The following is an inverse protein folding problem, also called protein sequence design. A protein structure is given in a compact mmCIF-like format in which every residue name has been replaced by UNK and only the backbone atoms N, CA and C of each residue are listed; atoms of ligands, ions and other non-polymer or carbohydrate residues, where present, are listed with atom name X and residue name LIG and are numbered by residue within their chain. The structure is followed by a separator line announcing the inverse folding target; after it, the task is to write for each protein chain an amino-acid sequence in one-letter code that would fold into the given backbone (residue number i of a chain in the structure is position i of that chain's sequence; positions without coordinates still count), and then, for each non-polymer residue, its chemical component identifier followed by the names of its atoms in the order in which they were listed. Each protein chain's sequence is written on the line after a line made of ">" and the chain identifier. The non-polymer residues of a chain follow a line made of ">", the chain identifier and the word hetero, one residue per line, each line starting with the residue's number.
data_IF_149318212334
#
_entry.id   IF_149318212334
#
_cell.length_a   1.000
_cell.length_b   1.000
_cell.length_c   1.000
_cell.angle_alpha   90.00
_cell.angle_beta   90.00
_cell.angle_gamma   90.00
#
_symmetry.space_group_name_H-M   'P 1'
#
loop_
_entity.id
_entity.type
_entity.pdbx_description
1 polymer ?
#
# COMPACT_ATOMS: atom_id res chain seq x y z
N UNK A 1 -44.12 -41.18 3.15
CA UNK A 1 -44.23 -40.35 4.01
C UNK A 1 -42.49 -40.39 5.02
N UNK A 2 -41.87 -41.64 5.31
CA UNK A 2 -40.54 -42.14 5.75
C UNK A 2 -39.73 -41.80 4.40
N UNK A 3 -39.93 -41.64 3.33
CA UNK A 3 -38.66 -41.21 2.51
C UNK A 3 -38.68 -39.62 2.02
N UNK A 4 -39.88 -39.17 2.27
CA UNK A 4 -40.01 -37.72 2.39
C UNK A 4 -39.02 -36.73 3.43
N UNK A 5 -39.53 -37.36 4.86
CA UNK A 5 -39.05 -37.22 6.00
C UNK A 5 -37.04 -37.33 5.81
N UNK A 6 -37.07 -38.38 5.59
CA UNK A 6 -35.68 -38.62 5.35
C UNK A 6 -34.90 -37.70 4.29
N UNK A 7 -35.98 -37.66 3.23
CA UNK A 7 -35.15 -36.55 2.23
C UNK A 7 -34.71 -34.77 3.03
N UNK A 8 -35.89 -34.77 3.71
CA UNK A 8 -35.96 -33.16 4.13
C UNK A 8 -34.67 -33.13 5.37
N UNK A 9 -34.54 -34.48 6.38
CA UNK A 9 -33.52 -34.79 7.01
C UNK A 9 -32.18 -34.27 6.29
N UNK A 10 -32.14 -34.68 4.84
CA UNK A 10 -30.65 -34.60 4.70
C UNK A 10 -30.73 -33.36 3.97
N UNK A 11 -31.71 -33.21 3.33
CA UNK A 11 -31.72 -31.24 3.17
C UNK A 11 -31.48 -30.70 4.49
N UNK A 12 -32.48 -30.52 6.10
CA UNK A 12 -31.90 -29.77 7.02
C UNK A 12 -30.40 -30.05 7.52
N UNK A 13 -29.76 -31.38 7.26
CA UNK A 13 -29.06 -31.78 7.76
C UNK A 13 -27.31 -30.95 6.64
N UNK A 14 -27.77 -30.77 4.96
CA UNK A 14 -26.88 -30.21 4.44
C UNK A 14 -27.29 -28.73 4.88
N UNK A 15 -28.16 -28.08 5.08
CA UNK A 15 -28.31 -26.73 5.22
C UNK A 15 -27.51 -26.21 6.55
N UNK A 16 -27.93 -27.76 7.81
CA UNK A 16 -26.94 -27.39 9.18
C UNK A 16 -25.00 -27.24 8.48
N UNK A 17 -24.96 -27.94 7.75
CA UNK A 17 -23.79 -27.84 7.17
C UNK A 17 -22.92 -26.17 6.53
N UNK A 18 -23.93 -25.31 6.26
CA UNK A 18 -23.51 -23.79 6.56
C UNK A 18 -22.84 -23.31 7.76
N UNK A 19 -21.87 -24.31 8.29
CA UNK A 19 -21.23 -24.08 9.73
C UNK A 19 -20.02 -22.67 8.80
N UNK A 20 -20.35 -21.78 9.68
CA UNK A 20 -18.96 -20.62 9.17
C UNK A 20 -17.69 -21.81 9.63
N UNK A 21 -16.58 -21.70 8.78
CA UNK A 21 -15.39 -22.03 8.67
C UNK A 21 -14.75 -21.99 9.46
N UNK A 22 -14.22 -22.69 10.44
CA UNK A 22 -13.17 -21.92 11.71
C UNK A 22 -11.59 -21.50 11.14
N UNK A 23 -11.29 -20.92 11.71
CA UNK A 23 -9.91 -20.05 11.84
C UNK A 23 -9.24 -19.89 12.66
N UNK A 24 -7.66 -20.10 12.70
CA UNK A 24 -6.90 -19.99 13.64
C UNK A 24 -6.41 -18.54 13.66
N UNK A 25 -6.62 -17.74 14.49
CA UNK A 25 -5.36 -16.75 14.72
C UNK A 25 -3.83 -16.60 14.85
N UNK A 26 -3.20 -16.45 13.98
CA UNK A 26 -2.37 -16.41 13.56
C UNK A 26 -1.14 -14.96 13.41
N UNK A 27 -0.91 -14.44 14.27
CA UNK A 27 -0.42 -13.23 14.86
C UNK A 27 1.31 -12.79 13.66
N UNK A 28 0.88 -12.16 12.61
CA UNK A 28 2.20 -11.91 11.26
C UNK A 28 3.14 -11.38 12.62
N UNK A 29 2.41 -9.78 12.88
CA UNK A 29 3.37 -8.88 13.84
C UNK A 29 2.52 -8.83 14.92
N UNK A 30 3.41 -9.04 15.97
CA UNK A 30 3.07 -8.43 17.75
C UNK A 30 2.06 -9.79 18.07
N UNK A 31 1.51 -9.42 18.92
CA UNK A 31 0.81 -10.96 20.16
C UNK A 31 -0.54 -10.91 19.84
N UNK A 32 -1.10 -9.75 18.94
CA UNK A 32 -2.58 -9.68 18.97
C UNK A 32 -3.11 -8.97 17.80
N UNK A 33 -4.08 -9.03 16.95
CA UNK A 33 -4.95 -8.78 16.08
C UNK A 33 -6.16 -7.39 16.39
N UNK A 34 -6.15 -6.83 15.43
CA UNK A 34 -7.02 -5.78 15.91
C UNK A 34 -8.43 -6.45 15.13
N UNK A 35 -9.66 -5.75 15.71
CA UNK A 35 -10.84 -6.87 15.28
C UNK A 35 -11.65 -4.76 14.80
N UNK A 36 -11.91 -5.27 14.06
CA UNK A 36 -13.07 -3.34 13.70
C UNK A 36 -14.43 -4.14 13.63
N UNK A 37 -15.39 -3.20 13.56
CA UNK A 37 -16.74 -3.19 13.21
C UNK A 37 -16.81 -3.35 11.66
N UNK A 38 -17.75 -4.37 11.40
CA UNK A 38 -18.12 -4.75 10.03
C UNK A 38 -19.04 -3.71 9.53
N UNK A 39 -19.43 -2.64 8.70
CA UNK A 39 -20.45 -1.75 7.78
C UNK A 39 -21.50 -3.28 7.00
N UNK A 40 -22.36 -3.68 7.25
CA UNK A 40 -22.92 -4.38 6.22
C UNK A 40 -24.00 -3.71 5.49
N UNK A 41 -24.14 -3.69 4.13
CA UNK A 41 -24.21 -2.89 3.40
C UNK A 41 -25.56 -4.15 1.92
N UNK A 42 -26.88 -4.05 2.16
CA UNK A 42 -27.51 -4.82 1.66
C UNK A 42 -27.67 -4.15 0.07
N UNK A 43 -27.28 -4.55 -0.81
CA UNK A 43 -27.54 -3.44 -2.40
C UNK A 43 -27.96 -4.61 -3.24
N UNK A 44 -29.73 -5.08 -3.66
CA UNK A 44 -30.00 -6.26 -4.45
C UNK A 44 -30.01 -7.72 -3.60
N UNK A 45 -30.17 -8.48 -4.15
CA UNK A 45 -29.59 -9.74 -3.68
C UNK A 45 -28.08 -9.99 -3.27
N UNK A 46 -27.18 -9.14 -3.21
CA UNK A 46 -25.83 -9.20 -2.77
C UNK A 46 -26.11 -8.32 -1.74
N UNK A 47 -24.91 -9.26 -0.76
CA UNK A 47 -24.30 -8.24 1.17
C UNK A 47 -22.96 -7.49 0.63
N UNK A 48 -22.97 -6.53 0.66
CA UNK A 48 -21.53 -5.63 0.82
C UNK A 48 -20.87 -5.65 2.23
N UNK A 49 -19.98 -5.60 2.52
CA UNK A 49 -19.09 -5.29 4.13
C UNK A 49 -18.16 -4.47 3.45
N UNK A 50 -17.94 -3.81 4.59
CA UNK A 50 -16.74 -2.38 4.19
C UNK A 50 -16.38 -2.11 5.71
N UNK A 51 -14.73 -2.31 5.88
CA UNK A 51 -14.63 -2.02 7.20
C UNK A 51 -15.19 -0.27 8.12
N UNK A 52 -15.91 -0.89 9.30
CA UNK A 52 -15.88 0.07 10.31
C UNK A 52 -14.91 1.29 10.94
N UNK A 53 -14.79 2.45 11.47
CA UNK A 53 -13.64 2.93 11.61
C UNK A 53 -13.34 2.69 13.24
N UNK A 54 -14.90 1.88 14.05
CA UNK A 54 -14.59 1.66 15.27
C UNK A 54 -13.59 0.37 15.84
N UNK A 55 -12.15 0.20 16.71
CA UNK A 55 -12.13 -0.76 16.89
C UNK A 55 -12.90 -1.04 18.45
N UNK A 56 -13.63 -2.73 18.19
CA UNK A 56 -13.68 -3.30 19.26
C UNK A 56 -13.32 -3.83 20.05
N UNK A 57 -12.37 -4.50 19.48
CA UNK A 57 -11.40 -5.92 20.61
C UNK A 57 -10.16 -6.54 19.91
N UNK A 58 -9.11 -6.80 20.39
CA UNK A 58 -8.02 -7.52 20.14
C UNK A 58 -8.05 -9.19 19.74
N UNK A 59 -7.88 -9.87 18.74
CA UNK A 59 -7.42 -11.18 19.51
C UNK A 59 -6.02 -11.78 19.25
N UNK A 60 -5.70 -12.87 19.96
CA UNK A 60 -4.48 -13.23 20.35
C UNK A 60 -4.40 -14.40 19.83
N UNK A 61 -3.05 -14.39 19.29
CA UNK A 61 -2.47 -15.72 18.65
C UNK A 61 -2.95 -17.21 19.37
N UNK A 62 -3.76 -18.07 18.61
CA UNK A 62 -4.19 -18.96 18.18
C UNK A 62 -5.72 -18.99 19.28
N UNK A 63 -6.35 -17.86 19.12
CA UNK A 63 -7.24 -17.98 18.83
C UNK A 63 -8.05 -18.08 17.75
N UNK A 64 -9.27 -19.06 18.04
CA UNK A 64 -10.02 -19.33 17.11
C UNK A 64 -11.39 -18.53 16.80
N UNK A 65 -11.76 -18.00 15.64
CA UNK A 65 -12.87 -17.48 15.05
C UNK A 65 -13.22 -18.49 13.92
N UNK A 66 -14.77 -17.88 13.69
CA UNK A 66 -15.47 -18.46 12.40
C UNK A 66 -15.19 -17.65 11.36
N UNK A 67 -14.91 -17.91 10.47
CA UNK A 67 -15.18 -17.12 8.96
C UNK A 67 -16.00 -17.36 8.45
N UNK A 68 -16.65 -16.08 7.63
CA UNK A 68 -18.26 -16.11 6.75
C UNK A 68 -17.98 -15.35 5.33
N UNK A 69 -16.98 -14.29 5.35
CA UNK A 69 -16.79 -13.90 4.23
C UNK A 69 -15.24 -12.92 3.81
N UNK A 70 -15.24 -12.81 2.73
CA UNK A 70 -13.90 -11.82 2.88
C UNK A 70 -14.59 -10.63 1.88
N UNK A 71 -13.63 -9.57 2.38
CA UNK A 71 -13.90 -8.57 1.42
C UNK A 71 -12.79 -7.81 1.25
N UNK A 72 -12.60 -7.15 -0.44
CA UNK A 72 -11.52 -6.15 -0.05
C UNK A 72 -12.24 -5.02 0.05
N UNK A 73 -11.13 -3.77 1.46
CA UNK A 73 -11.59 -2.69 1.54
C UNK A 73 -11.22 -1.96 0.15
N UNK A 74 -12.00 -1.55 -0.53
CA UNK A 74 -11.71 -0.85 -1.98
C UNK A 74 -12.47 0.46 -1.99
N UNK A 75 -11.58 1.26 -1.46
CA UNK A 75 -11.67 2.93 -1.53
C UNK A 75 -11.96 3.20 -2.72
N UNK A 76 -12.57 4.45 -2.50
CA UNK A 76 -13.56 4.65 -4.22
C UNK A 76 -13.12 4.65 -5.32
N UNK A 77 -11.22 3.95 -5.50
CA UNK A 77 -10.71 3.87 -6.87
C UNK A 77 -9.76 2.58 -6.47
N UNK A 78 -10.31 0.97 -7.18
CA UNK A 78 -9.65 0.40 -6.89
C UNK A 78 -8.17 0.70 -7.55
N UNK A 79 -6.85 0.43 -7.10
CA UNK A 79 -5.76 0.84 -7.15
C UNK A 79 -4.54 -0.61 -6.98
N UNK A 80 -5.55 -2.14 -7.11
CA UNK A 80 -5.04 -3.29 -7.92
C UNK A 80 -3.36 -3.77 -6.52
N UNK A 81 -4.06 -3.12 -4.98
CA UNK A 81 -3.57 -3.56 -3.54
C UNK A 81 -4.88 -3.38 -2.62
N UNK A 82 -5.59 -3.68 -2.70
CA UNK A 82 -6.70 -3.88 -1.57
C UNK A 82 -6.46 -5.07 -0.34
N UNK A 83 -6.40 -4.66 0.16
CA UNK A 83 -5.81 -5.23 1.82
C UNK A 83 -7.71 -5.96 1.83
N UNK A 84 -7.00 -7.78 2.15
CA UNK A 84 -7.94 -8.53 2.30
C UNK A 84 -8.52 -8.56 4.04
N UNK A 85 -9.71 -8.34 4.14
CA UNK A 85 -10.66 -8.39 5.54
C UNK A 85 -11.29 -9.43 5.20
N UNK A 86 -11.07 -10.45 6.34
CA UNK A 86 -12.14 -11.45 6.83
C UNK A 86 -13.00 -10.85 7.92
N UNK A 87 -14.31 -11.66 7.11
CA UNK A 87 -15.68 -11.12 8.00
C UNK A 87 -15.67 -12.30 9.07
N UNK A 88 -15.53 -11.93 10.15
CA UNK A 88 -15.21 -13.31 11.82
C UNK A 88 -16.83 -12.37 12.31
N UNK A 89 -16.99 -14.19 13.19
CA UNK A 89 -18.44 -13.81 13.60
C UNK A 89 -17.59 -14.35 15.20
N UNK A 90 -18.75 -13.60 16.02
CA UNK A 90 -18.19 -14.00 17.55
C UNK A 90 -19.37 -13.18 18.14
N UNK A 91 -20.00 -13.91 19.21
CA UNK A 91 -20.92 -13.97 20.11
C UNK A 91 -22.50 -13.45 19.20
N UNK A 92 -22.38 -14.53 18.34
CA UNK A 92 -23.54 -13.73 17.13
C UNK A 92 -23.48 -12.80 16.53
N UNK A 93 -22.43 -11.83 16.71
CA UNK A 93 -22.54 -10.36 15.79
C UNK A 93 -21.36 -10.68 14.74
N UNK A 94 -21.18 -9.63 13.85
CA UNK A 94 -19.99 -10.14 12.41
C UNK A 94 -19.40 -8.80 13.05
N UNK A 95 -17.82 -9.35 12.96
CA UNK A 95 -16.78 -8.11 12.60
C UNK A 95 -15.99 -8.35 11.86
N UNK A 96 -14.48 -7.58 11.35
CA UNK A 96 -14.10 -7.87 10.75
C UNK A 96 -12.64 -7.89 11.33
N UNK A 97 -11.35 -8.02 10.46
CA UNK A 97 -10.15 -8.48 10.51
C UNK A 97 -9.10 -8.40 9.71
N UNK A 98 -8.25 -8.41 9.50
CA UNK A 98 -7.08 -8.70 8.63
C UNK A 98 -6.82 -10.29 8.22
N UNK A 99 -7.02 -10.51 7.16
CA UNK A 99 -7.34 -11.78 6.48
C UNK A 99 -5.93 -12.79 6.20
N UNK A 100 -4.71 -11.50 6.36
CA UNK A 100 -3.82 -11.95 6.47
C UNK A 100 -3.35 -12.63 7.73
N UNK A 101 -3.78 -12.09 8.72
CA UNK A 101 -3.70 -12.89 10.24
C UNK A 101 -4.84 -14.37 10.77
N UNK A 102 -5.26 -14.57 9.42
CA UNK A 102 -5.94 -16.00 9.94
C UNK A 102 -5.13 -17.35 8.69
N UNK A 103 -5.04 -18.37 9.77
CA UNK A 103 -4.94 -19.59 8.85
C UNK A 103 -6.14 -20.76 9.03
N UNK A 104 -6.97 -21.39 7.63
CA UNK A 104 -7.63 -22.20 8.02
C UNK A 104 -6.97 -23.43 8.60
N UNK A 105 -8.52 -23.59 9.83
CA UNK A 105 -8.17 -24.00 10.89
C UNK A 105 -7.94 -25.83 10.24
N UNK A 106 -7.38 -26.63 11.28
CA UNK A 106 -7.84 -28.17 11.04
C UNK A 106 -8.77 -28.55 11.72
N UNK A 107 -9.49 -27.46 12.44
CA UNK A 107 -10.65 -28.27 13.13
C UNK A 107 -12.13 -28.16 12.30
N UNK A 108 -11.91 -27.61 11.14
CA UNK A 108 -12.39 -28.08 10.05
C UNK A 108 -12.68 -29.43 9.23
N UNK A 109 -13.89 -29.53 8.91
CA UNK A 109 -14.01 -31.38 8.29
C UNK A 109 -13.20 -31.71 7.20
N UNK A 110 -12.25 -32.78 7.50
CA UNK A 110 -11.94 -33.38 6.05
C UNK A 110 -12.13 -32.98 4.84
N UNK A 111 -12.11 -32.66 3.50
CA UNK A 111 -12.29 -32.16 2.84
C UNK A 111 -13.07 -30.97 2.24
N UNK A 112 -13.05 -29.91 3.17
CA UNK A 112 -13.27 -28.76 3.22
C UNK A 112 -12.76 -28.13 2.54
N UNK A 113 -12.64 -27.13 1.46
CA UNK A 113 -12.42 -26.34 0.71
C UNK A 113 -12.00 -24.82 1.60
N UNK A 114 -11.16 -23.77 1.90
CA UNK A 114 -11.16 -22.93 2.09
C UNK A 114 -11.78 -21.99 1.10
N UNK A 115 -13.12 -21.18 1.45
CA UNK A 115 -13.81 -19.94 0.61
C UNK A 115 -13.64 -18.45 1.24
N UNK A 116 -12.71 -18.26 2.40
CA UNK A 116 -12.52 -17.18 2.85
C UNK A 116 -11.17 -16.54 2.52
N UNK A 117 -9.74 -17.22 3.00
CA UNK A 117 -8.85 -17.22 2.59
C UNK A 117 -8.07 -17.02 1.19
N UNK A 118 -7.37 -16.14 0.35
CA UNK A 118 -6.96 -16.25 -0.37
C UNK A 118 -5.12 -17.11 -0.36
N UNK A 119 -4.99 -17.29 -1.55
CA UNK A 119 -3.43 -18.28 -1.53
C UNK A 119 -2.23 -16.99 -1.53
N UNK A 120 -2.75 -15.63 -1.14
CA UNK A 120 -2.06 -14.50 -0.57
C UNK A 120 -1.76 -14.68 1.04
N UNK A 121 -2.65 -14.94 1.76
CA UNK A 121 -2.70 -15.09 3.36
C UNK A 121 -2.01 -16.12 3.12
N UNK A 122 -2.05 -17.28 2.81
CA UNK A 122 -1.92 -18.76 3.28
C UNK A 122 -0.25 -18.41 2.93
N UNK A 123 0.22 -17.49 1.59
CA UNK A 123 1.34 -17.53 1.81
C UNK A 123 2.43 -16.54 2.68
N UNK A 124 1.72 -15.82 3.56
CA UNK A 124 2.45 -15.04 4.88
C UNK A 124 2.35 -15.80 6.09
N UNK A 125 1.97 -16.87 5.94
CA UNK A 125 2.05 -18.22 7.30
C UNK A 125 2.89 -18.96 6.58
N UNK A 126 3.66 -19.19 5.51
CA UNK A 126 4.72 -19.35 5.26
C UNK A 126 5.63 -19.36 5.48
N UNK A 127 6.89 -20.53 5.65
CA UNK A 127 8.66 -19.57 6.04
C UNK A 127 9.02 -18.33 5.68
N UNK A 128 8.55 -18.51 4.21
CA UNK A 128 9.43 -17.43 3.57
C UNK A 128 8.31 -15.98 3.28
N UNK A 129 7.35 -16.34 3.35
CA UNK A 129 6.14 -15.10 3.78
C UNK A 129 6.55 -14.62 5.30
N UNK A 130 6.46 -15.29 5.98
CA UNK A 130 6.78 -15.01 7.69
C UNK A 130 7.93 -13.76 7.51
N UNK A 131 9.31 -14.31 6.66
CA UNK A 131 10.31 -13.43 6.94
C UNK A 131 10.28 -12.47 6.41
N UNK A 132 9.48 -12.06 4.91
CA UNK A 132 9.15 -11.34 3.95
C UNK A 132 7.96 -10.40 4.82
N UNK A 133 7.43 -10.50 5.57
CA UNK A 133 6.30 -9.90 6.31
C UNK A 133 6.94 -9.41 7.76
N UNK A 134 8.19 -9.89 7.96
CA UNK A 134 8.84 -9.31 9.13
C UNK A 134 9.74 -7.86 9.02
N UNK A 135 10.11 -7.11 10.02
CA UNK A 135 10.97 -6.18 9.74
C UNK A 135 12.16 -6.22 9.18
N UNK A 136 13.05 -7.48 9.58
CA UNK A 136 14.53 -7.89 9.49
C UNK A 136 15.11 -7.48 8.26
N UNK A 137 14.15 -8.44 7.22
CA UNK A 137 14.98 -8.09 5.99
C UNK A 137 14.96 -6.58 5.45
N UNK A 138 14.14 -5.85 5.66
CA UNK A 138 14.24 -4.53 5.40
C UNK A 138 15.74 -3.65 6.54
N UNK A 139 15.18 -4.09 7.41
CA UNK A 139 16.32 -3.24 8.20
C UNK A 139 17.85 -3.88 7.71
N UNK A 140 18.24 -5.46 7.35
CA UNK A 140 19.24 -5.28 6.87
C UNK A 140 19.38 -5.48 5.39
N UNK A 141 18.76 -4.49 4.44
CA UNK A 141 18.72 -3.89 3.51
C UNK A 141 19.24 -2.57 3.50
N UNK A 142 18.24 -1.67 4.81
CA UNK A 142 19.08 -0.38 5.32
C UNK A 142 20.52 0.22 5.42
N UNK A 143 20.51 -1.24 6.52
CA UNK A 143 21.94 -1.19 7.01
C UNK A 143 22.86 -1.66 5.63
N UNK A 144 22.86 -2.83 4.42
CA UNK A 144 23.87 -2.86 3.83
C UNK A 144 23.79 -1.14 2.98
N UNK A 145 22.68 -0.76 2.29
CA UNK A 145 23.01 0.38 1.75
C UNK A 145 23.34 1.51 2.54
N UNK A 146 23.45 1.56 4.10
CA UNK A 146 24.10 2.75 5.00
C UNK A 146 25.10 2.28 5.31
N UNK A 147 25.80 1.14 4.92
CA UNK A 147 27.28 0.71 5.09
C UNK A 147 27.63 0.75 3.75
N UNK A 148 27.39 1.30 2.90
CA UNK A 148 27.75 1.11 1.32
C UNK A 148 28.07 2.78 1.55
N UNK A 149 27.27 3.43 1.63
CA UNK A 149 27.59 5.16 1.64
C UNK A 149 28.71 5.76 2.82
N UNK A 150 29.05 4.81 3.78
CA UNK A 150 29.70 5.05 4.62
C UNK A 150 31.35 4.64 4.04
N UNK A 151 30.92 3.52 3.74
CA UNK A 151 32.73 2.64 2.91
C UNK A 151 33.05 3.67 2.13
N UNK A 152 31.70 4.46 0.87
CA UNK A 152 32.03 5.02 -0.29
C UNK A 152 32.96 6.50 0.01
N UNK A 153 32.37 6.97 1.37
CA UNK A 153 33.11 8.30 1.99
C UNK A 153 34.54 7.92 2.21
N UNK A 154 34.34 6.81 2.87
CA UNK A 154 35.99 6.64 4.04
C UNK A 154 37.18 5.76 3.06
N UNK A 155 36.38 5.09 1.78
CA UNK A 155 37.36 4.93 0.75
C UNK A 155 38.27 5.85 -0.47
N UNK A 156 37.19 7.13 -0.88
CA UNK A 156 37.77 8.49 -1.15
C UNK A 156 38.72 9.13 -0.11
N UNK A 157 38.61 8.88 0.64
CA UNK A 157 39.66 9.39 2.27
C UNK A 157 41.15 8.35 2.17
N UNK A 158 40.98 7.13 1.91
CA UNK A 158 42.19 5.88 2.06
C UNK A 158 42.27 5.66 0.81
N UNK A 159 43.73 4.97 0.70
CA UNK A 159 43.60 4.03 -0.19
C UNK A 159 43.72 2.45 0.06
N UNK A 160 43.66 2.42 1.27
CA UNK A 160 43.74 1.30 2.08
C UNK A 160 42.52 0.86 2.05
N UNK A 161 41.07 1.47 2.74
CA UNK A 161 39.94 1.41 2.76
C UNK A 161 39.41 1.33 1.45
N UNK A 162 39.93 1.94 0.29
CA UNK A 162 39.77 1.60 -1.26
C UNK A 162 39.91 0.05 -1.47
N UNK A 163 41.19 -0.69 -1.48
CA UNK A 163 41.28 -1.86 -1.54
C UNK A 163 39.73 -2.62 -1.16
N UNK A 164 39.36 -2.38 -0.36
CA UNK A 164 38.34 -3.75 0.35
C UNK A 164 37.15 -3.16 -0.39
N UNK A 165 36.98 -1.66 -0.14
CA UNK A 165 35.55 -0.99 -0.95
C UNK A 165 35.04 -1.18 -2.44
N UNK A 166 36.51 -1.66 -3.29
CA UNK A 166 36.10 -1.71 -4.62
C UNK A 166 35.53 -3.68 -4.94
N UNK A 167 35.40 -4.08 -3.79
CA UNK A 167 34.99 -5.73 -3.38
C UNK A 167 33.44 -5.04 -2.80
N UNK A 168 33.59 -4.70 -1.59
CA UNK A 168 32.48 -4.68 -0.42
C UNK A 168 31.65 -3.65 -0.99
N UNK A 169 31.78 -3.24 -1.56
CA UNK A 169 30.77 -2.19 -2.04
C UNK A 169 29.61 -2.61 -2.78
N UNK A 170 30.23 -3.52 -4.56
CA UNK A 170 29.39 -4.28 -4.94
C UNK A 170 28.40 -5.08 -4.76
N UNK A 171 29.37 -5.79 -3.63
CA UNK A 171 28.79 -7.07 -3.10
C UNK A 171 27.72 -6.81 -2.31
N UNK A 172 27.85 -5.72 -1.24
CA UNK A 172 26.52 -5.07 -0.53
C UNK A 172 25.29 -4.92 -0.93
N UNK A 173 26.02 -3.78 -2.82
CA UNK A 173 24.50 -3.44 -3.09
C UNK A 173 23.73 -4.45 -4.09
N UNK A 174 24.70 -5.70 -4.15
CA UNK A 174 24.07 -6.80 -4.78
C UNK A 174 23.48 -7.92 -3.50
N UNK A 175 23.61 -7.62 -2.54
CA UNK A 175 23.34 -8.51 -1.81
C UNK A 175 21.63 -7.93 -1.40
N UNK A 176 22.21 -6.48 -1.15
CA UNK A 176 20.35 -5.46 -1.11
C UNK A 176 19.18 -5.54 -1.97
N UNK A 177 20.13 -5.54 -3.20
CA UNK A 177 19.12 -6.23 -4.33
C UNK A 177 18.42 -7.59 -4.44
N UNK A 178 19.13 -8.05 -4.59
CA UNK A 178 18.72 -9.73 -4.79
C UNK A 178 17.37 -9.90 -3.17
N UNK A 179 17.62 -8.95 -1.97
CA UNK A 179 16.97 -9.56 -1.09
C UNK A 179 15.86 -8.72 -1.19
N UNK A 180 16.10 -6.99 -2.17
CA UNK A 180 14.72 -6.81 -2.89
C UNK A 180 13.71 -7.62 -3.48
N UNK A 181 14.34 -8.06 -4.81
CA UNK A 181 14.10 -8.73 -6.21
C UNK A 181 13.39 -10.06 -5.06
N UNK A 182 14.06 -10.71 -4.42
CA UNK A 182 13.18 -11.96 -3.53
C UNK A 182 11.73 -11.92 -3.05
N UNK A 183 12.29 -10.48 -2.37
CA UNK A 183 11.11 -9.59 -1.03
C UNK A 183 9.57 -9.55 -2.01
N UNK A 184 10.14 -8.66 -3.24
CA UNK A 184 9.18 -8.60 -4.34
C UNK A 184 8.81 -9.90 -4.90
N UNK A 185 9.40 -10.38 -5.29
CA UNK A 185 9.37 -12.14 -5.73
C UNK A 185 8.25 -12.90 -5.38
N UNK A 186 8.28 -12.76 -3.71
CA UNK A 186 7.33 -13.54 -2.96
C UNK A 186 6.34 -12.79 -2.59
N UNK A 187 5.90 -11.51 -2.25
CA UNK A 187 5.27 -10.65 -1.96
C UNK A 187 4.59 -9.71 -2.83
N UNK A 188 5.13 -9.67 -4.15
CA UNK A 188 4.60 -8.59 -5.24
C UNK A 188 4.12 -7.13 -4.13
N UNK A 189 3.56 -6.70 -4.68
CA UNK A 189 3.05 -5.05 -4.75
C UNK A 189 2.96 -4.94 -2.44
N UNK A 190 2.90 -5.87 -2.20
CA UNK A 190 2.67 -6.24 -0.57
C UNK A 190 3.95 -5.92 0.00
N UNK A 191 5.23 -6.39 -0.79
CA UNK A 191 6.57 -6.35 0.07
C UNK A 191 6.60 -4.28 0.54
N UNK A 192 6.17 -3.52 0.28
CA UNK A 192 6.17 -2.55 0.87
C UNK A 192 4.85 -1.80 1.82
N UNK A 193 4.28 -2.89 2.39
CA UNK A 193 3.34 -3.26 3.21
C UNK A 193 3.82 -1.87 4.69
N UNK A 194 5.20 -1.94 4.37
CA UNK A 194 5.61 -0.84 5.96
C UNK A 194 5.41 0.41 5.72
N UNK A 195 5.25 0.78 4.46
CA UNK A 195 4.67 1.92 4.08
C UNK A 195 3.10 2.15 3.67
N UNK A 196 2.16 1.25 4.01
CA UNK A 196 1.06 0.74 3.75
C UNK A 196 0.02 1.88 4.50
N UNK A 197 -0.71 2.95 4.18
CA UNK A 197 -1.15 3.55 4.99
C UNK A 197 -2.70 2.59 5.66
N UNK A 198 -3.12 2.02 5.03
CA UNK A 198 -3.83 1.07 5.86
C UNK A 198 -3.74 0.35 7.03
N UNK A 199 -2.52 0.62 6.92
CA UNK A 199 -2.04 -0.32 8.23
C UNK A 199 -1.34 1.02 9.26
N UNK A 200 -0.62 2.22 8.70
CA UNK A 200 -0.44 3.25 9.74
C UNK A 200 -1.13 4.37 9.65
N UNK A 201 -1.72 4.57 8.86
CA UNK A 201 -2.65 5.84 8.39
C UNK A 201 -1.87 7.07 7.40
N UNK A 202 -2.20 8.03 7.39
CA UNK A 202 -2.03 9.09 6.33
C UNK A 202 -0.18 9.27 6.60
N UNK A 203 -0.70 10.10 7.63
CA UNK A 203 0.44 10.92 8.26
C UNK A 203 1.71 9.81 8.56
N UNK A 204 1.15 8.25 9.20
CA UNK A 204 2.74 6.77 9.70
C UNK A 204 3.04 6.49 7.96
N UNK A 205 2.12 6.72 7.19
CA UNK A 205 2.78 6.20 5.70
C UNK A 205 3.50 7.30 5.12
N UNK A 206 3.48 8.26 4.91
CA UNK A 206 3.92 9.77 4.75
C UNK A 206 5.17 9.51 4.94
N UNK A 207 5.79 9.61 6.63
CA UNK A 207 6.97 9.45 7.22
C UNK A 207 7.86 8.10 6.79
N UNK A 208 7.42 7.35 6.32
CA UNK A 208 8.45 6.11 5.74
C UNK A 208 8.39 6.31 4.40
N UNK A 209 7.49 6.76 3.60
CA UNK A 209 8.52 7.23 2.32
C UNK A 209 9.38 7.98 1.92
N UNK A 210 10.10 8.92 3.37
CA UNK A 210 10.89 9.65 2.84
C UNK A 210 11.96 8.74 2.81
N UNK A 211 12.10 8.00 4.36
CA UNK A 211 13.54 7.14 4.17
C UNK A 211 13.52 6.01 3.15
N UNK A 212 12.43 5.45 2.59
CA UNK A 212 12.35 4.98 1.75
C UNK A 212 12.75 5.44 0.28
N UNK A 213 12.59 6.75 0.28
CA UNK A 213 12.80 7.69 -1.08
C UNK A 213 14.54 7.88 -1.21
N UNK A 214 14.86 8.69 0.03
CA UNK A 214 16.16 8.46 0.26
C UNK A 214 17.23 6.78 -0.16
N UNK A 215 16.50 6.37 -0.05
CA UNK A 215 17.39 5.05 -0.08
C UNK A 215 16.98 4.55 -1.41
N UNK A 216 15.99 4.36 -2.57
CA UNK A 216 15.81 4.27 -4.00
C UNK A 216 16.72 5.64 -4.12
N UNK A 217 16.73 6.93 -4.40
CA UNK A 217 17.43 7.67 -4.40
C UNK A 217 18.61 7.58 -4.36
N UNK A 218 19.36 6.99 -3.61
CA UNK A 218 20.66 6.08 -3.08
C UNK A 218 21.12 5.62 -3.74
N UNK A 219 19.97 4.44 -3.76
CA UNK A 219 20.37 3.31 -4.91
C UNK A 219 20.65 3.66 -6.38
N UNK A 220 19.74 4.79 -6.78
CA UNK A 220 19.87 4.97 -8.05
C UNK A 220 21.34 5.60 -8.86
N UNK A 221 21.69 6.56 -7.35
CA UNK A 221 23.23 7.60 -7.87
C UNK A 221 24.16 6.79 -7.16
N UNK A 222 24.05 5.35 -6.92
CA UNK A 222 24.84 4.63 -6.48
C UNK A 222 26.20 3.91 -6.94
N UNK A 223 26.05 3.70 -8.57
CA UNK A 223 27.23 3.82 -9.12
C UNK A 223 27.83 4.95 -9.44
N UNK A 224 27.38 6.03 -9.65
CA UNK A 224 27.96 7.27 -9.55
C UNK A 224 28.85 7.32 -8.70
N UNK A 225 28.63 7.64 -7.24
CA UNK A 225 29.53 7.40 -6.26
C UNK A 225 30.55 6.63 -5.95
N UNK A 226 30.54 5.43 -7.08
CA UNK A 226 31.03 4.60 -7.20
C UNK A 226 32.54 4.04 -8.05
N UNK A 227 31.94 5.15 -9.17
CA UNK A 227 32.84 5.57 -10.26
C UNK A 227 34.20 5.59 -9.77
N UNK A 228 34.05 7.20 -8.73
CA UNK A 228 35.44 7.30 -8.36
C UNK A 228 36.16 6.33 -7.27
N UNK A 229 35.29 5.32 -7.16
CA UNK A 229 36.37 4.39 -5.87
C UNK A 229 37.07 2.92 -6.82
N UNK A 230 36.12 2.07 -7.65
CA UNK A 230 37.01 1.89 -8.65
C UNK A 230 37.79 2.47 -9.95
N UNK A 231 37.62 3.30 -10.38
CA UNK A 231 38.19 4.24 -11.46
C UNK A 231 39.89 4.93 -10.62
N UNK A 232 39.36 5.30 -9.79
CA UNK A 232 40.70 6.21 -9.05
C UNK A 232 41.53 7.17 -9.35
N UNK A 233 42.38 7.54 -9.83
CA UNK A 233 43.05 8.09 -10.11
C UNK A 233 43.27 8.11 -12.00
N UNK A 234 42.12 6.91 -12.42
CA UNK A 234 41.61 7.31 -13.71
C UNK A 234 40.70 7.72 -13.97
N UNK A 235 40.14 8.23 -12.63
CA UNK A 235 38.82 8.83 -12.99
C UNK A 235 39.16 10.49 -13.66
N UNK A 236 38.51 10.57 -14.77
CA UNK A 236 39.33 12.19 -15.46
C UNK A 236 37.87 12.86 -14.76
N UNK A 237 36.21 12.17 -14.53
CA UNK A 237 35.31 13.35 -14.23
C UNK A 237 34.41 12.93 -16.06
N UNK A 238 34.66 12.30 -16.93
CA UNK A 238 34.03 13.17 -18.34
C UNK A 238 33.05 11.46 -17.76
N UNK A 239 31.91 11.96 -18.57
CA UNK A 239 30.86 10.93 -18.22
C UNK A 239 30.53 10.30 -18.91
N UNK A 240 31.36 9.86 -20.29
CA UNK A 240 31.88 9.24 -21.41
C UNK A 240 32.56 8.15 -20.57
N UNK A 241 33.47 8.06 -19.98
CA UNK A 241 34.60 7.00 -19.84
C UNK A 241 33.45 6.29 -18.09
N UNK A 242 32.70 6.46 -17.54
CA UNK A 242 32.18 5.60 -16.60
C UNK A 242 31.92 4.30 -16.66
N UNK A 243 31.24 3.50 -15.76
CA UNK A 243 31.03 2.35 -15.61
C UNK A 243 29.75 2.37 -17.16
N UNK A 244 29.81 1.25 -17.65
CA UNK A 244 28.77 1.31 -19.23
C UNK A 244 27.83 0.59 -18.05
N UNK A 245 26.48 1.31 -17.72
CA UNK A 245 24.89 0.67 -16.96
C UNK A 245 24.02 1.19 -18.18
N UNK A 246 24.52 2.42 -19.16
CA UNK A 246 23.47 3.04 -19.86
C UNK A 246 23.00 1.69 -20.91
N UNK A 247 23.48 1.17 -21.62
CA UNK A 247 23.08 0.18 -22.70
C UNK A 247 22.62 -0.59 -22.01
N UNK A 248 22.76 -1.68 -21.49
CA UNK A 248 22.50 -2.50 -20.72
C UNK A 248 20.73 -1.99 -19.81
N UNK A 249 20.76 -0.78 -19.43
CA UNK A 249 19.36 -0.36 -19.27
C UNK A 249 18.67 -0.34 -19.67
N UNK A 250 19.01 0.72 -21.42
CA UNK A 250 18.20 0.67 -22.47
C UNK A 250 17.54 -0.97 -23.11
N UNK A 251 18.65 -1.64 -23.02
CA UNK A 251 17.76 -3.05 -23.34
C UNK A 251 16.93 -3.57 -22.36
N UNK A 252 17.13 -3.61 -21.05
CA UNK A 252 16.31 -4.26 -20.47
C UNK A 252 14.89 -3.43 -20.33
N UNK A 253 14.96 -2.26 -20.75
CA UNK A 253 13.72 -1.16 -20.96
C UNK A 253 13.21 -1.33 -22.19
N UNK A 254 13.80 -1.94 -23.26
CA UNK A 254 13.18 -2.21 -24.45
C UNK A 254 12.82 -3.57 -24.50
N UNK A 255 12.80 -4.54 -23.93
CA UNK A 255 12.74 -6.07 -23.94
C UNK A 255 11.21 -5.97 -23.88
N UNK A 256 10.18 -5.06 -23.15
CA UNK A 256 8.89 -5.18 -22.72
C UNK A 256 8.15 -4.99 -24.27
N UNK A 257 8.71 -3.49 -24.91
CA UNK A 257 8.32 -3.18 -26.07
C UNK A 257 8.55 -3.76 -26.91
N UNK A 258 9.75 -4.45 -27.30
CA UNK A 258 10.46 -5.70 -28.36
C UNK A 258 8.87 -6.78 -28.05
N UNK A 259 8.66 -6.94 -27.30
CA UNK A 259 8.05 -8.37 -27.13
C UNK A 259 6.51 -8.45 -27.31
N UNK A 260 6.04 -7.13 -26.94
CA UNK A 260 4.81 -5.98 -27.79
C UNK A 260 4.24 -6.67 -29.36
N UNK A 261 5.94 -5.72 -29.57
CA UNK A 261 5.79 -5.00 -30.93
C UNK A 261 6.06 -6.72 -31.79
N UNK A 262 7.25 -7.49 -31.26
CA UNK A 262 7.24 -9.16 -32.53
C UNK A 262 5.60 -9.55 -32.15
N UNK A 263 5.15 -9.81 -30.60
CA UNK A 263 4.16 -10.43 -30.86
C UNK A 263 2.64 -9.63 -31.91
N UNK A 264 2.67 -8.71 -32.01
CA UNK A 264 1.74 -7.68 -32.84
C UNK A 264 2.31 -8.02 -34.53
N UNK A 265 3.57 -7.75 -34.73
CA UNK A 265 3.81 -8.16 -36.02
C UNK A 265 3.89 -9.89 -36.45
N UNK A 266 4.20 -10.83 -35.27
CA UNK A 266 3.65 -12.21 -35.99
C UNK A 266 2.06 -12.56 -35.91
N UNK A 267 1.37 -11.85 -34.97
CA UNK A 267 -0.10 -11.64 -35.05
C UNK A 267 -0.60 -11.47 -36.75
N UNK A 268 0.62 -10.48 -37.03
CA UNK A 268 -0.28 -9.46 -38.65
C UNK A 268 0.29 -10.22 -39.39
N UNK A 269 1.53 -11.27 -39.30
CA UNK A 269 1.58 -12.22 -40.12
C UNK A 269 1.23 -13.60 -40.19
N UNK A 270 0.22 -13.69 -39.77
CA UNK A 270 -0.72 -15.35 -39.61
C UNK A 270 0.19 -16.10 -38.74
N UNK A 271 1.31 -15.74 -37.96
CA UNK A 271 2.10 -17.26 -37.21
C UNK A 271 1.37 -16.84 -35.81
N UNK A 272 0.84 -18.37 -35.51
CA UNK A 272 0.39 -18.74 -34.30
C UNK A 272 1.24 -20.39 -33.79
N UNK A 273 1.13 -20.46 -31.99
CA UNK A 273 0.89 -21.56 -31.62
C UNK A 273 2.70 -21.27 -31.30
N UNK A 274 3.57 -22.62 -31.48
CA UNK A 274 4.85 -22.65 -30.55
C UNK A 274 5.55 -21.92 -31.35
N UNK A 275 5.69 -21.65 -32.90
CA UNK A 275 6.62 -20.91 -33.67
C UNK A 275 6.42 -19.36 -33.22
N UNK A 276 5.62 -18.75 -33.22
CA UNK A 276 5.02 -17.66 -32.26
C UNK A 276 5.70 -17.46 -31.25
N UNK A 277 5.63 -18.46 -29.92
CA UNK A 277 6.32 -18.25 -28.91
C UNK A 277 7.61 -18.09 -29.14
N UNK A 278 8.24 -18.73 -30.37
CA UNK A 278 9.60 -19.27 -30.24
C UNK A 278 10.31 -17.99 -30.58
N UNK A 279 9.98 -17.57 -31.70
CA UNK A 279 10.27 -16.24 -32.68
C UNK A 279 10.00 -14.83 -31.11
N UNK A 280 9.05 -14.47 -30.61
CA UNK A 280 9.02 -13.86 -29.46
C UNK A 280 9.92 -13.72 -28.09
N UNK A 281 10.46 -15.25 -28.08
CA UNK A 281 11.57 -15.20 -27.30
C UNK A 281 12.54 -15.23 -27.83
N UNK A 282 12.83 -15.75 -28.78
CA UNK A 282 14.19 -15.12 -29.65
C UNK A 282 14.48 -13.62 -30.01
N UNK A 283 13.02 -12.92 -30.09
CA UNK A 283 13.55 -11.37 -30.36
C UNK A 283 13.56 -10.88 -28.69
N UNK A 284 13.13 -11.41 -27.75
CA UNK A 284 13.39 -11.24 -26.48
C UNK A 284 14.90 -11.15 -26.10
N UNK A 285 15.12 -12.19 -26.79
CA UNK A 285 16.59 -13.10 -25.77
C UNK A 285 17.74 -11.92 -26.69
N UNK A 286 17.35 -11.62 -27.86
CA UNK A 286 18.07 -10.64 -29.03
C UNK A 286 18.43 -9.23 -28.46
N UNK A 287 17.39 -8.85 -27.96
CA UNK A 287 16.93 -7.53 -27.23
C UNK A 287 17.67 -7.48 -26.34
N UNK A 288 18.08 -8.12 -25.62
CA UNK A 288 18.25 -8.70 -23.66
C UNK A 288 20.18 -8.30 -24.22
N UNK A 289 20.46 -9.85 -25.17
CA UNK A 289 21.94 -10.27 -25.29
C UNK A 289 22.95 -9.13 -25.75
N UNK A 290 21.95 -8.29 -27.24
CA UNK A 290 22.79 -7.29 -27.52
C UNK A 290 23.43 -5.71 -26.16
N UNK A 291 22.65 -5.54 -25.72
CA UNK A 291 22.95 -4.51 -25.09
C UNK A 291 24.03 -4.95 -23.67
N UNK A 292 23.47 -6.39 -22.97
CA UNK A 292 24.28 -7.12 -22.49
C UNK A 292 25.86 -6.95 -22.71
N UNK A 293 26.12 -7.68 -23.95
CA UNK A 293 26.94 -7.50 -24.92
C UNK A 293 27.73 -6.43 -25.09
N UNK A 294 26.89 -5.66 -25.30
CA UNK A 294 27.81 -3.91 -25.90
C UNK A 294 28.68 -3.57 -23.87
N UNK A 295 27.66 -3.75 -22.90
CA UNK A 295 27.90 -3.42 -21.51
C UNK A 295 29.24 -4.34 -21.24
N UNK A 296 29.29 -5.60 -21.87
CA UNK A 296 30.34 -6.38 -21.01
C UNK A 296 31.74 -6.03 -22.38
N UNK A 297 31.32 -6.01 -23.01
CA UNK A 297 32.45 -5.15 -24.22
C UNK A 297 33.61 -4.23 -23.57
N UNK A 298 32.42 -2.83 -23.10
CA UNK A 298 32.82 -1.71 -22.54
C UNK A 298 33.59 -1.80 -21.30
N UNK A 299 32.67 -2.97 -20.32
CA UNK A 299 33.35 -3.23 -18.99
C UNK A 299 34.32 -3.84 -19.09
N UNK A 300 35.11 -4.46 -19.97
CA UNK A 300 36.39 -5.52 -19.85
C UNK A 300 37.46 -4.60 -20.56
N UNK A 301 37.01 -3.74 -21.28
CA UNK A 301 38.05 -2.05 -22.05
C UNK A 301 38.26 -2.05 -20.92
N UNK A 302 37.31 -1.19 -20.08
CA UNK A 302 37.32 -0.15 -18.74
C UNK A 302 38.25 -1.06 -17.51
N UNK A 303 38.49 -2.16 -16.98
CA UNK A 303 38.53 -3.13 -16.21
C UNK A 303 40.01 -3.36 -16.88
N UNK A 304 40.56 -3.32 -17.77
CA UNK A 304 41.84 -3.79 -18.76
C UNK A 304 41.72 -5.60 -18.23
N UNK A 305 40.53 -6.44 -18.21
CA UNK A 305 40.67 -7.45 -17.50
C UNK A 305 39.15 -8.08 -17.33
N UNK A 306 39.30 -9.35 -18.57
CA UNK A 306 37.63 -10.24 -18.73
C UNK A 306 37.32 -10.60 -17.56
N UNK A 307 38.19 -11.30 -16.17
CA UNK A 307 37.46 -11.54 -15.23
C UNK A 307 36.41 -10.34 -14.30
N UNK A 308 37.31 -9.28 -14.22
CA UNK A 308 36.94 -7.92 -13.60
C UNK A 308 35.43 -7.40 -14.26
N UNK A 309 35.90 -7.55 -15.85
CA UNK A 309 34.85 -6.89 -16.40
C UNK A 309 33.41 -7.72 -16.75
N UNK A 310 33.88 -9.18 -16.64
CA UNK A 310 32.01 -9.80 -16.22
C UNK A 310 31.61 -9.82 -14.91
N UNK A 311 32.67 -9.54 -13.86
CA UNK A 311 32.05 -9.26 -12.50
C UNK A 311 30.95 -7.78 -12.44
N UNK A 312 31.69 -7.20 -12.96
CA UNK A 312 30.85 -5.31 -12.97
C UNK A 312 29.94 -5.58 -13.87
N UNK A 313 29.88 -6.43 -14.90
CA UNK A 313 28.57 -6.46 -15.82
C UNK A 313 27.55 -7.57 -15.25
N UNK A 314 27.84 -8.82 -14.72
CA UNK A 314 26.98 -9.43 -13.82
C UNK A 314 26.21 -8.36 -13.00
N UNK A 315 27.46 -7.47 -11.74
CA UNK A 315 26.96 -6.40 -11.42
C UNK A 315 25.79 -5.38 -11.62
N UNK A 316 26.06 -5.19 -13.02
CA UNK A 316 25.28 -3.85 -13.66
C UNK A 316 23.96 -4.49 -13.58
N UNK A 317 23.70 -6.04 -14.30
CA UNK A 317 22.38 -6.35 -14.63
C UNK A 317 21.49 -6.61 -13.55
N UNK A 318 22.49 -7.19 -11.88
CA UNK A 318 21.19 -6.85 -10.55
C UNK A 318 21.37 -5.28 -10.46
N UNK A 319 22.17 -4.54 -10.59
CA UNK A 319 21.64 -3.62 -9.86
C UNK A 319 20.59 -2.93 -10.47
N UNK A 320 20.56 -3.15 -12.03
CA UNK A 320 19.50 -2.03 -12.78
C UNK A 320 18.61 -2.80 -12.80
N UNK A 321 18.37 -4.55 -12.06
CA UNK A 321 16.85 -5.07 -11.98
C UNK A 321 16.48 -4.57 -10.44
N UNK A 322 17.35 -4.61 -9.83
CA UNK A 322 17.41 -3.79 -8.52
C UNK A 322 16.44 -2.58 -8.37
N UNK A 323 17.20 -1.64 -8.86
CA UNK A 323 16.70 -0.22 -8.86
C UNK A 323 15.60 0.26 -10.17
N UNK A 324 15.35 -1.10 -10.84
CA UNK A 324 13.76 -1.25 -11.55
C UNK A 324 12.64 -1.31 -10.01
N UNK A 325 12.70 -2.53 -9.33
CA UNK A 325 11.81 -2.76 -8.64
C UNK A 325 11.86 -1.79 -7.19
N UNK A 326 12.94 -1.39 -6.98
CA UNK A 326 12.62 -0.41 -6.25
C UNK A 326 12.14 1.21 -6.39
N UNK A 327 12.18 1.87 -7.61
CA UNK A 327 11.93 2.81 -8.31
C UNK A 327 10.01 2.33 -8.44
N UNK A 328 9.73 1.20 -9.34
CA UNK A 328 8.37 0.41 -9.10
C UNK A 328 7.71 0.57 -8.04
N UNK A 329 8.28 0.04 -6.52
CA UNK A 329 7.41 0.14 -5.44
C UNK A 329 7.58 1.78 -4.83
N UNK A 330 8.46 2.63 -5.28
CA UNK A 330 8.18 3.89 -4.77
C UNK A 330 7.16 4.42 -5.58
N UNK A 331 7.21 4.45 -6.80
CA UNK A 331 6.12 4.61 -7.74
C UNK A 331 4.78 4.33 -7.00
N UNK A 332 4.44 3.13 -6.91
CA UNK A 332 2.96 2.10 -6.30
C UNK A 332 2.78 2.98 -4.90
N UNK A 333 3.80 3.29 -4.27
CA UNK A 333 3.44 3.78 -2.76
C UNK A 333 3.29 5.47 -2.83
N UNK A 334 3.73 5.86 -3.75
CA UNK A 334 3.37 7.43 -3.84
C UNK A 334 2.06 7.37 -4.52
N UNK A 335 1.42 6.85 -5.70
CA UNK A 335 0.51 6.61 -6.30
C UNK A 335 -0.78 6.43 -5.31
N UNK A 336 -0.75 5.87 -4.48
CA UNK A 336 -1.71 4.94 -3.20
C UNK A 336 -1.86 6.42 -2.50
N UNK A 337 -0.69 7.46 -2.50
CA UNK A 337 -0.85 8.02 -1.44
C UNK A 337 -1.46 9.80 -1.85
N UNK A 338 -1.56 9.85 -3.42
CA UNK A 338 -2.03 10.88 -3.94
C UNK A 338 -2.98 10.51 -4.12
N UNK A 339 -3.87 9.60 -4.73
CA UNK A 339 -5.18 9.26 -4.73
C UNK A 339 -5.60 9.04 -3.25
N UNK A 340 -5.26 9.26 -2.54
CA UNK A 340 -5.68 9.51 -0.97
C UNK A 340 -6.20 10.84 -1.08
N UNK A 341 -5.17 11.95 -1.03
CA UNK A 341 -5.36 13.03 -0.70
C UNK A 341 -6.13 13.58 -1.61
N UNK A 342 -6.38 13.65 -3.29
CA UNK A 342 -7.49 13.18 -3.75
C UNK A 342 -8.46 13.07 -3.59
N UNK A 343 -8.94 11.64 -3.15
CA UNK A 343 -10.31 11.49 -2.38
C UNK A 343 -10.66 12.44 -1.33
N UNK A 344 -9.57 12.93 -0.61
CA UNK A 344 -10.12 13.34 0.66
C UNK A 344 -10.58 15.36 0.18
N UNK A 345 -9.50 15.57 -0.66
CA UNK A 345 -10.01 16.83 -1.41
C UNK A 345 -10.95 16.67 -2.27
N UNK A 346 -11.76 15.79 -3.02
CA UNK A 346 -13.11 15.33 -3.26
C UNK A 346 -13.98 15.19 -2.09
N UNK A 347 -13.78 14.84 -1.28
CA UNK A 347 -14.73 14.98 -0.23
C UNK A 347 -14.88 16.52 0.59
N UNK A 348 -13.76 17.07 1.02
CA UNK A 348 -13.73 17.81 1.26
C UNK A 348 -14.63 19.16 0.28
N UNK A 349 -14.17 19.07 -0.83
CA UNK A 349 -15.02 20.21 -1.69
C UNK A 349 -16.38 19.91 -1.74
N UNK A 350 -16.56 18.45 -1.61
CA UNK A 350 -18.02 18.36 -1.78
C UNK A 350 -18.95 18.44 -1.02
N UNK A 351 -18.28 18.61 0.33
CA UNK A 351 -18.82 19.09 1.86
C UNK A 351 -18.88 20.54 1.23
N UNK A 352 -17.96 21.28 1.34
CA UNK A 352 -18.08 23.14 0.80
C UNK A 352 -19.26 23.31 -0.02
N UNK A 353 -19.59 22.42 -1.31
CA UNK A 353 -20.07 22.40 -2.25
C UNK A 353 -21.38 22.24 -1.37
N UNK A 354 -21.88 20.94 -1.07
CA UNK A 354 -23.32 20.56 -0.49
C UNK A 354 -23.06 21.51 0.87
N UNK A 355 -22.57 22.26 1.51
CA UNK A 355 -22.71 23.35 2.40
C UNK A 355 -24.03 24.18 1.21
N UNK A 356 -25.12 24.70 2.47
CA UNK A 356 -25.54 25.59 1.69
C UNK A 356 -25.01 26.83 1.95
N UNK A 357 -25.21 27.70 0.31
CA UNK A 357 -24.59 29.24 0.50
C UNK A 357 -23.89 29.93 1.97
N UNK A 358 -23.17 30.14 2.57
CA UNK A 358 -23.14 30.83 3.46
C UNK A 358 -23.58 31.72 2.86
N UNK A 359 -25.15 32.28 3.47
CA UNK A 359 -25.18 33.41 3.64
C UNK A 359 -24.51 34.80 3.71
N UNK A 360 -24.36 35.36 3.17
CA UNK A 360 -22.65 36.11 3.41
C UNK A 360 -23.12 36.55 4.46
N UNK A 361 -21.56 36.79 5.31
CA UNK A 361 -21.30 37.44 6.78
C UNK A 361 -21.60 38.39 6.51
N UNK A 362 -22.35 38.21 8.13
CA UNK A 362 -23.07 39.37 9.00
C UNK A 362 -22.31 39.04 10.36
N UNK A 363 -21.27 39.72 10.43
CA UNK A 363 -20.65 39.92 11.80
C UNK A 363 -21.67 39.26 13.08
N UNK A 364 -21.61 38.91 14.39
CA UNK A 364 -22.87 38.80 15.31
C UNK A 364 -23.28 39.75 15.67
N UNK A 365 -24.83 39.58 14.87
CA UNK A 365 -25.64 40.39 15.47
C UNK A 365 -26.44 39.14 16.44
N UNK A 366 -25.83 39.67 17.62
CA UNK A 366 -26.91 39.56 18.93
C UNK A 366 -27.74 39.98 18.32
N UNK A 367 -29.20 39.84 17.95
CA UNK A 367 -30.63 40.09 18.11
C UNK A 367 -31.04 40.32 19.38
N UNK A 368 -31.00 41.97 19.53
CA UNK A 368 -31.21 42.50 20.61
C UNK A 368 -32.84 42.80 20.57
N UNK A 369 -33.49 42.16 21.00
CA UNK A 369 -35.02 41.65 21.19
C UNK A 369 -34.90 43.01 22.03
N UNK A 370 -35.72 44.10 20.94
CA UNK A 370 -36.38 45.34 21.89
C UNK A 370 -37.02 45.11 22.89
N UNK A 371 -36.74 45.06 23.77
CA UNK A 371 -37.96 44.77 25.36
C UNK A 371 -38.32 46.35 25.51
N UNK A 372 -39.72 46.30 25.51
CA UNK A 372 -40.36 47.43 25.39
C UNK A 372 -41.42 47.71 27.01
N UNK A 373 -40.72 48.62 28.15
CA UNK A 373 -41.20 48.21 29.47
C UNK A 373 -42.51 48.86 29.43
N UNK A 374 -43.33 48.44 30.51
CA UNK A 374 -45.12 49.45 30.51
C UNK A 374 -44.32 50.64 32.21
N UNK A 375 -44.62 50.96 32.23
CA UNK A 375 -44.79 52.26 33.48
C UNK A 375 -44.89 51.25 34.58
N UNK A 376 -45.47 50.65 35.16
CA UNK A 376 -44.69 48.98 35.82
C UNK A 376 -43.62 48.59 35.90
N UNK A 377 -42.71 48.72 34.67
CA UNK A 377 -41.47 47.93 34.50
C UNK A 377 -41.38 46.76 34.12
N UNK A 378 -42.72 45.88 33.66
CA UNK A 378 -42.66 44.95 33.21
C UNK A 378 -42.60 44.79 31.58
N UNK A 379 -41.68 43.38 30.93
CA UNK A 379 -41.13 43.40 29.76
C UNK A 379 -42.47 43.21 28.76
N UNK A 380 -42.14 43.60 27.50
CA UNK A 380 -43.19 43.24 26.13
C UNK A 380 -41.94 43.26 25.28
N UNK A 381 -43.13 42.11 24.35
CA UNK A 381 -42.29 42.06 23.06
C UNK A 381 -42.58 43.02 21.55
N UNK A 382 -43.22 43.67 22.26
CA UNK A 382 -43.76 44.99 21.35
C UNK A 382 -44.34 46.03 22.06
N UNK A 383 -43.99 47.28 21.24
CA UNK A 383 -44.40 48.43 21.30
C UNK A 383 -46.00 48.59 21.91
N UNK A 384 -46.90 47.74 20.83
CA UNK A 384 -48.52 47.53 21.27
C UNK A 384 -48.86 47.10 22.23
N UNK A 385 -47.94 46.08 22.48
CA UNK A 385 -48.31 45.51 23.49
C UNK A 385 -48.24 46.11 24.83
N UNK A 386 -46.75 46.76 25.02
CA UNK A 386 -46.26 48.46 26.04
C UNK A 386 -47.53 49.27 26.28
N UNK A 387 -47.92 49.55 24.98
CA UNK A 387 -48.85 50.84 25.17
C UNK A 387 -50.76 50.38 25.12
N UNK A 388 -50.63 49.06 25.26
CA UNK A 388 -52.27 48.77 25.38
C UNK A 388 -52.06 48.33 27.26
N UNK A 389 -50.88 47.55 27.72
CA UNK A 389 -50.56 47.70 28.75
C UNK A 389 -50.76 48.88 30.06
N UNK A 390 -50.13 49.89 29.35
CA UNK A 390 -50.06 51.46 29.65
C UNK A 390 -51.69 52.40 30.15
N UNK A 391 -52.15 51.80 28.67
CA UNK A 391 -53.57 52.39 29.05
C UNK A 391 -54.28 51.63 30.15
N UNK A 392 -54.62 50.21 30.66
CA UNK A 392 -55.13 50.06 31.62
C UNK A 392 -54.37 49.97 33.34
N UNK A 393 -53.45 50.38 32.93
CA UNK A 393 -52.50 50.94 34.57
C UNK A 393 -53.11 52.33 34.11
N UNK A 394 -53.45 53.09 33.57
CA UNK A 394 -54.14 54.67 33.53
C UNK A 394 -55.27 54.33 33.94
N UNK A 395 -55.79 53.79 33.57
CA UNK A 395 -57.50 53.30 33.75
C UNK A 395 -57.62 53.06 35.66
N UNK A 396 -56.38 52.18 36.32
CA UNK A 396 -56.48 51.78 37.10
C UNK A 396 -56.57 52.65 38.15
N UNK A 397 -55.65 53.48 37.97
CA UNK A 397 -54.96 54.88 38.47
C UNK A 397 -56.07 55.54 38.73
N UNK A 398 -56.52 56.50 37.37
CA UNK A 398 -57.66 57.13 37.44
C UNK A 398 -59.45 56.55 38.56
N UNK A 399 -59.68 55.31 37.96
CA UNK A 399 -60.33 55.00 39.41
C UNK A 399 -59.62 54.91 40.82
N UNK A 400 -58.56 55.10 40.80
CA UNK A 400 -58.01 55.56 42.53
C UNK A 400 -58.26 56.83 43.02
N UNK A 401 -58.69 58.10 42.10
CA UNK A 401 -58.79 58.98 42.13
C UNK A 401 -60.18 59.50 42.60
N UNK A 402 -61.05 58.71 42.54
CA UNK A 402 -62.75 58.86 42.86
C UNK A 402 -63.06 58.23 43.97
#
# INVERSE_FOLDING_TARGET
>A
MKKAINLLMLLLLYVVAASAQKYDVKCLRGDSVAVYDVVETIRSEDTYYSKGEKLMFYLHDGDQVEGVDKFYDKGVIDTGGSIGYAVIQKDGKKYCTLSENLVFSKDNPEGVEDKVLTKSDELAHTIQGRIFYSIIPYIIIALLFLGVMVLNILAMRSNKIRSIAVVAIPACIMAGTLLEIWAYSVLGTNCFWWCDKNRYGFFGSLLRIIPFGLIVFYQVMSIKFYEPVILGEAFDGDVQDGISVKPALISILAALPVVIVSALIFEFLGLSGWVESLLILVSLLLALGIGVFLSLKRNIELMKSKKLGLLLTLFTIVYILGCIVAVWGLIVVIFKLIIQILIIGVIIGFVLYAMPEPKGGGGGNVTYRTVYYDEDRKAHDSAYARDKANEKIAEREAGKIN
#
